data_IF_024915817912
#
_entry.id   IF_024915817912
#
_cell.length_a   1.000
_cell.length_b   1.000
_cell.length_c   1.000
_cell.angle_alpha   90.00
_cell.angle_beta   90.00
_cell.angle_gamma   90.00
#
_symmetry.space_group_name_H-M   'P 1'
#
loop_
_entity.id
_entity.type
_entity.pdbx_description
1 polymer ?
#
# COMPACT_ATOMS: atom_id res chain seq x y z
N UNK A 1 -3.04 0.16 11.01
CA UNK A 1 -2.08 -0.48 9.53
C UNK A 1 -2.67 0.95 8.93
N UNK A 2 -1.30 1.85 8.17
CA UNK A 2 -1.36 2.70 7.53
C UNK A 2 -0.82 2.56 5.91
N UNK A 3 -0.67 3.78 4.90
CA UNK A 3 -0.16 3.30 3.92
C UNK A 3 1.32 2.67 3.59
N UNK A 4 2.00 2.84 3.99
CA UNK A 4 3.57 2.36 4.45
C UNK A 4 3.29 0.59 4.44
N UNK A 5 2.49 0.23 5.82
CA UNK A 5 2.28 -1.00 5.60
C UNK A 5 1.91 -2.18 4.80
N UNK A 6 0.83 -1.09 3.69
CA UNK A 6 0.27 -1.73 2.87
C UNK A 6 0.99 -1.83 1.40
N UNK A 7 2.36 -1.03 1.49
CA UNK A 7 3.34 -0.72 0.67
C UNK A 7 4.24 -1.60 0.79
N UNK A 8 4.58 -1.86 2.40
CA UNK A 8 5.72 -3.00 2.59
C UNK A 8 5.18 -4.69 2.14
N UNK A 9 3.78 -4.71 2.55
CA UNK A 9 3.20 -6.24 1.48
C UNK A 9 3.45 -6.38 0.48
N UNK A 10 3.07 -5.28 -0.58
CA UNK A 10 3.41 -5.00 -1.90
C UNK A 10 4.75 -5.66 -2.19
N UNK A 11 5.85 -4.60 -1.68
CA UNK A 11 7.22 -4.93 -2.04
C UNK A 11 7.24 -6.56 -1.80
N UNK A 12 6.85 -6.95 -0.79
CA UNK A 12 7.75 -8.20 0.02
C UNK A 12 6.69 -9.29 -1.08
N UNK A 13 5.80 -8.74 -1.84
CA UNK A 13 5.06 -9.69 -3.36
C UNK A 13 3.67 -9.72 -2.96
N UNK A 14 2.87 -9.63 -1.80
CA UNK A 14 1.52 -9.13 -2.13
C UNK A 14 1.03 -8.73 -3.17
N UNK A 15 -0.07 -9.57 -4.21
CA UNK A 15 -0.60 -8.82 -5.52
C UNK A 15 -1.67 -7.81 -4.74
N UNK A 16 -2.01 -8.14 -3.70
CA UNK A 16 -3.75 -6.98 -3.05
C UNK A 16 -2.89 -7.11 -1.55
N UNK A 17 -4.10 -7.03 -1.04
CA UNK A 17 -3.94 -6.36 0.71
C UNK A 17 -5.53 -6.05 1.16
N UNK A 18 -5.76 -6.91 2.03
CA UNK A 18 -7.06 -7.07 2.47
C UNK A 18 -6.82 -6.39 4.25
N UNK A 19 -7.55 -5.15 4.40
CA UNK A 19 -7.73 -4.53 5.47
C UNK A 19 -9.12 -4.80 6.07
N UNK A 20 -8.70 -5.58 7.41
CA UNK A 20 -9.92 -5.78 8.40
C UNK A 20 -10.13 -5.02 9.38
N UNK A 21 -9.16 -5.23 10.74
CA UNK A 21 -9.06 -4.11 12.15
C UNK A 21 -9.42 -3.22 11.74
N UNK A 22 -8.62 -2.50 11.00
CA UNK A 22 -8.28 -0.80 11.12
C UNK A 22 -9.25 -0.51 11.17
N UNK A 23 -10.06 -1.06 9.89
CA UNK A 23 -11.71 -0.31 9.79
C UNK A 23 -12.77 -0.30 10.77
N UNK A 24 -12.77 -1.13 11.83
CA UNK A 24 -13.37 -0.72 13.20
C UNK A 24 -12.59 0.29 13.92
N UNK A 25 -11.67 1.10 13.75
CA UNK A 25 -10.78 1.69 14.37
C UNK A 25 -11.17 3.09 14.05
N UNK A 26 -10.91 2.99 12.82
CA UNK A 26 -11.00 4.23 11.49
C UNK A 26 -11.91 3.87 10.04
N UNK A 27 -13.14 3.71 9.83
CA UNK A 27 -13.89 3.24 8.78
C UNK A 27 -13.36 4.04 7.59
N UNK A 28 -12.49 4.99 7.71
CA UNK A 28 -12.12 5.77 6.27
C UNK A 28 -10.25 4.83 6.18
N UNK A 29 -9.57 4.30 7.28
CA UNK A 29 -8.72 3.47 6.52
C UNK A 29 -8.46 2.80 5.38
N UNK A 30 -9.54 1.75 4.41
CA UNK A 30 -9.05 1.60 3.82
C UNK A 30 -8.78 3.16 2.34
N UNK A 31 -9.52 3.86 2.62
CA UNK A 31 -9.30 5.38 1.45
C UNK A 31 -8.46 6.01 1.55
N UNK A 32 -8.05 6.13 3.27
CA UNK A 32 -6.53 6.65 3.45
C UNK A 32 -5.64 6.37 3.44
N UNK A 33 -5.26 4.44 3.16
CA UNK A 33 -4.33 4.01 2.52
C UNK A 33 -4.11 3.86 1.13
N UNK A 34 -5.05 4.06 -0.04
CA UNK A 34 -4.93 4.00 -1.31
C UNK A 34 -4.70 5.73 -1.45
N UNK A 35 -4.99 6.49 -0.76
CA UNK A 35 -4.35 8.27 -0.74
C UNK A 35 -3.45 7.97 -0.66
N UNK A 36 -2.58 7.50 0.66
CA UNK A 36 -1.03 7.78 0.93
C UNK A 36 -0.08 6.31 -0.03
N UNK A 37 -1.22 5.41 -0.80
CA UNK A 37 -0.47 4.95 -1.55
C UNK A 37 0.07 5.47 -3.28
N UNK A 38 -1.12 6.16 -3.41
CA UNK A 38 -1.20 6.95 -4.78
C UNK A 38 0.07 8.32 -4.62
N UNK A 39 -0.06 8.78 -3.39
CA UNK A 39 0.81 9.98 -3.11
C UNK A 39 2.38 9.48 -3.07
N UNK A 40 2.95 8.49 -2.98
CA UNK A 40 3.44 7.46 -2.54
C UNK A 40 4.46 7.20 -3.98
N UNK A 41 3.25 6.77 -4.97
CA UNK A 41 3.35 6.51 -6.59
C UNK A 41 3.72 7.97 -7.10
N UNK A 42 3.34 9.34 -7.14
CA UNK A 42 3.42 10.63 -7.72
C UNK A 42 4.86 10.60 -7.03
N UNK A 43 5.41 10.80 -5.70
CA UNK A 43 6.35 11.36 -5.60
C UNK A 43 7.78 10.51 -6.08
N UNK A 44 7.58 9.46 -5.80
CA UNK A 44 8.63 8.38 -6.21
C UNK A 44 8.46 8.40 -8.12
N UNK A 45 7.46 8.60 -8.62
CA UNK A 45 7.60 8.94 -10.42
C UNK A 45 7.71 7.55 -10.66
N UNK A 46 6.46 6.63 -10.11
CA UNK A 46 6.38 5.34 -10.19
C UNK A 46 5.18 5.34 -11.30
N UNK A 47 4.89 4.81 -12.43
CA UNK A 47 3.95 5.70 -13.01
C UNK A 47 2.84 4.15 -12.74
N UNK A 48 3.16 3.15 -12.44
CA UNK A 48 2.07 1.96 -12.04
C UNK A 48 2.57 1.34 -10.59
N UNK A 49 1.65 0.69 -10.17
CA UNK A 49 1.99 0.23 -8.45
C UNK A 49 2.46 -0.82 -8.79
N UNK A 50 2.28 -2.09 -10.00
CA UNK A 50 2.88 -3.33 -10.49
C UNK A 50 4.27 -3.05 -10.17
N UNK A 51 5.61 -1.97 -10.60
CA UNK A 51 7.03 -1.61 -10.37
C UNK A 51 7.58 -1.88 -9.64
N UNK A 52 6.84 -1.90 -7.78
CA UNK A 52 6.94 -2.09 -7.30
C UNK A 52 6.81 -3.41 -5.96
N UNK A 53 5.86 -4.28 -6.67
CA UNK A 53 5.39 -5.76 -6.18
C UNK A 53 6.28 -6.39 -6.19
N UNK A 54 6.77 -6.83 -5.38
CA UNK A 54 7.72 -8.46 -5.78
C UNK A 54 9.28 -7.79 -5.50
N UNK A 55 9.85 -6.38 -5.18
CA UNK A 55 11.02 -6.13 -5.75
C UNK A 55 11.74 -6.44 -4.23
N UNK A 56 11.28 -6.67 -2.95
CA UNK A 56 12.51 -7.16 -2.04
C UNK A 56 13.32 -8.34 -2.31
N UNK A 57 14.65 -8.03 -2.06
CA UNK A 57 15.57 -8.93 -2.25
C UNK A 57 16.22 -9.06 -0.83
N UNK A 58 16.04 -10.62 -0.45
CA UNK A 58 16.76 -11.20 0.66
C UNK A 58 18.15 -11.80 0.49
#
# INVERSE_FOLDING_TARGET
MEARDALEFLIAGAKAVQVGTANFVNPRATVDIVEGLKQYCIEKKIGRLEEIVATLRV
#
